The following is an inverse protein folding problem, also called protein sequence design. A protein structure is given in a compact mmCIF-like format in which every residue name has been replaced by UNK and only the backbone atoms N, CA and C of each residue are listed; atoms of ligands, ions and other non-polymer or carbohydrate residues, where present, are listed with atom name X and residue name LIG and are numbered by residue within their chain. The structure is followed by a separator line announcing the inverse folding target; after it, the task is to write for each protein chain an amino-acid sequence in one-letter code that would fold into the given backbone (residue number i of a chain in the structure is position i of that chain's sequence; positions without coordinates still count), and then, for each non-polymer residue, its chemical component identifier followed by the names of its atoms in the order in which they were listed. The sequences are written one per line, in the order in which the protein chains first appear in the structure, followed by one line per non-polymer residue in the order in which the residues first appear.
data_IF_136928187339
#
_entry.id   IF_136928187339
#
_cell.length_a   1.000
_cell.length_b   1.000
_cell.length_c   1.000
_cell.angle_alpha   90.00
_cell.angle_beta   90.00
_cell.angle_gamma   90.00
#
_symmetry.space_group_name_H-M   'P 1'
#
loop_
_entity.id
_entity.type
_entity.pdbx_description
1 polymer ?
#
# COMPACT_ATOMS: atom_id res chain seq x y z
N UNK A 1 0.99 29.64 -2.47
CA UNK A 1 1.76 28.88 -1.60
C UNK A 1 2.20 27.85 -2.51
N UNK A 2 3.82 27.67 -1.88
CA UNK A 2 4.73 26.23 -2.93
C UNK A 2 4.26 25.42 -2.09
N UNK A 3 4.19 24.34 -3.29
CA UNK A 3 3.61 22.82 -2.67
C UNK A 3 4.52 22.34 -1.45
N UNK A 4 3.96 21.85 -0.50
CA UNK A 4 4.19 20.78 0.31
C UNK A 4 5.68 20.24 -0.08
N UNK A 5 6.64 19.76 1.23
CA UNK A 5 7.37 18.82 0.84
C UNK A 5 7.19 17.68 0.67
N UNK A 6 5.84 17.28 1.25
CA UNK A 6 4.95 15.83 0.77
C UNK A 6 4.36 15.55 -0.15
N UNK A 7 3.76 16.99 -0.84
CA UNK A 7 3.31 16.97 -2.16
C UNK A 7 4.37 16.29 -3.25
N UNK A 8 5.45 16.98 -3.19
CA UNK A 8 6.26 16.82 -4.39
C UNK A 8 6.77 15.65 -4.31
N UNK A 9 7.01 14.95 -2.72
CA UNK A 9 7.45 13.44 -3.04
C UNK A 9 6.29 12.47 -3.34
N UNK A 10 5.04 13.09 -3.05
CA UNK A 10 3.96 11.85 -3.86
C UNK A 10 3.66 11.72 -5.14
N UNK A 11 3.72 13.46 -6.07
CA UNK A 11 4.01 13.30 -7.10
C UNK A 11 4.92 12.85 -7.68
N UNK A 12 6.16 12.46 -7.11
CA UNK A 12 7.09 12.18 -7.87
C UNK A 12 6.95 10.76 -8.20
N UNK A 13 6.23 9.85 -6.67
CA UNK A 13 5.50 8.78 -7.02
C UNK A 13 4.83 8.53 -8.09
N UNK A 14 3.49 9.28 -8.00
CA UNK A 14 2.76 8.99 -8.67
C UNK A 14 3.43 9.73 -10.35
N UNK A 15 4.24 10.52 -10.65
CA UNK A 15 5.28 10.25 -12.17
C UNK A 15 5.97 9.14 -12.45
N UNK A 16 6.80 8.27 -11.24
CA UNK A 16 7.62 7.39 -11.70
C UNK A 16 6.55 6.10 -11.83
N UNK A 17 5.45 6.15 -11.65
CA UNK A 17 4.15 5.18 -11.69
C UNK A 17 3.81 5.72 -12.90
N UNK A 18 4.01 6.38 -13.94
CA UNK A 18 3.55 7.04 -14.90
C UNK A 18 2.28 7.67 -14.53
N UNK A 19 1.53 8.23 -13.93
CA UNK A 19 0.62 8.97 -13.80
C UNK A 19 1.03 10.52 -13.42
N UNK A 20 0.55 11.59 -14.54
CA UNK A 20 1.38 12.38 -15.17
C UNK A 20 0.56 13.25 -14.05
N UNK A 21 -0.80 13.59 -13.56
CA UNK A 21 -1.85 14.06 -13.19
C UNK A 21 -2.21 13.61 -11.70
N UNK A 22 -1.19 13.76 -10.56
CA UNK A 22 -1.77 13.04 -9.54
C UNK A 22 -2.97 13.55 -8.74
N UNK A 23 -3.69 14.90 -9.62
CA UNK A 23 -5.08 15.09 -9.00
C UNK A 23 -6.34 14.08 -9.60
N UNK A 24 -5.77 13.33 -10.85
CA UNK A 24 -6.47 12.34 -11.07
C UNK A 24 -6.80 11.07 -10.23
N UNK A 25 -5.15 10.50 -9.76
CA UNK A 25 -5.16 9.56 -8.82
C UNK A 25 -5.78 10.15 -7.89
N UNK A 26 -5.70 11.72 -7.31
CA UNK A 26 -6.40 11.83 -6.00
C UNK A 26 -7.98 11.38 -6.57
N UNK A 27 -8.35 12.16 -7.31
CA UNK A 27 -10.08 11.87 -7.75
C UNK A 27 -10.57 10.54 -7.51
N UNK A 28 -9.48 9.70 -7.92
CA UNK A 28 -9.87 7.83 -8.26
C UNK A 28 -10.06 7.32 -6.72
N UNK A 29 -9.12 7.59 -6.52
CA UNK A 29 -9.09 7.49 -4.77
C UNK A 29 -10.12 7.68 -3.95
N UNK A 30 -10.49 9.16 -3.75
CA UNK A 30 -11.23 9.51 -3.02
C UNK A 30 -12.75 8.94 -3.66
N UNK A 31 -13.03 8.84 -4.90
CA UNK A 31 -14.16 7.79 -5.18
C UNK A 31 -14.50 6.82 -4.81
N UNK A 32 -13.18 5.67 -4.44
CA UNK A 32 -13.14 4.55 -4.02
C UNK A 32 -13.21 4.59 -2.31
N UNK A 33 -12.82 5.45 -2.10
CA UNK A 33 -13.12 5.89 -0.50
C UNK A 33 -14.78 6.27 0.18
N UNK A 34 -15.30 7.05 -0.96
CA UNK A 34 -16.54 7.72 -0.66
C UNK A 34 -17.56 6.88 -1.02
N UNK A 35 -17.66 5.76 -1.84
CA UNK A 35 -17.68 4.52 -2.32
C UNK A 35 -17.79 3.39 -1.19
N UNK A 36 -16.84 2.85 -0.38
CA UNK A 36 -16.50 2.36 0.48
C UNK A 36 -17.22 2.60 1.65
N UNK A 37 -17.04 4.26 1.87
CA UNK A 37 -17.84 5.00 3.17
C UNK A 37 -19.88 4.24 2.87
N UNK A 38 -20.31 4.82 1.92
CA UNK A 38 -21.31 4.53 1.51
C UNK A 38 -21.83 3.13 1.79
N UNK A 39 -20.81 2.10 1.21
CA UNK A 39 -20.89 0.50 1.66
C UNK A 39 -20.64 0.38 2.68
N UNK A 40 -20.02 0.80 3.56
CA UNK A 40 -19.92 -0.07 5.12
C UNK A 40 -21.10 0.82 5.71
N UNK A 41 -22.23 2.15 5.54
CA UNK A 41 -23.18 2.10 6.55
C UNK A 41 -24.20 1.31 5.42
N UNK A 42 -24.37 0.92 4.56
CA UNK A 42 -25.97 0.44 3.64
C UNK A 42 -25.59 -1.03 3.99
N UNK A 43 -24.88 -2.20 4.16
CA UNK A 43 -23.96 -3.39 4.41
C UNK A 43 -25.52 -3.89 5.16
N UNK A 44 -26.63 -4.30 4.85
CA UNK A 44 -27.26 -5.24 5.27
C UNK A 44 -26.15 -6.82 6.09
N UNK A 45 -26.32 -7.20 6.86
CA UNK A 45 -25.83 -8.43 7.51
C UNK A 45 -26.35 -9.62 6.48
N UNK A 46 -25.76 -9.76 5.07
CA UNK A 46 -26.13 -10.92 4.29
C UNK A 46 -25.24 -12.03 5.06
N UNK A 47 -25.12 -13.08 4.67
CA UNK A 47 -24.11 -14.63 5.39
C UNK A 47 -23.35 -14.51 4.36
N UNK A 48 -22.17 -14.53 4.14
CA UNK A 48 -21.25 -14.14 3.34
C UNK A 48 -21.43 -15.79 2.77
N UNK A 49 -21.29 -15.92 1.14
CA UNK A 49 -21.86 -17.00 0.44
C UNK A 49 -20.85 -17.90 0.52
N UNK A 50 -20.16 -19.28 1.31
CA UNK A 50 -18.90 -19.81 1.47
C UNK A 50 -18.50 -20.22 -0.03
N UNK A 51 -17.61 -19.26 -0.47
CA UNK A 51 -16.64 -19.65 -1.72
C UNK A 51 -15.59 -20.66 -1.50
N UNK A 52 -15.23 -21.75 -1.90
CA UNK A 52 -14.44 -22.30 -2.45
C UNK A 52 -12.79 -21.30 -2.24
N UNK A 53 -11.67 -21.94 -1.91
CA UNK A 53 -10.45 -20.69 -2.45
C UNK A 53 -10.20 -20.91 -3.79
N UNK A 54 -10.71 -21.53 -4.39
CA UNK A 54 -10.16 -21.22 -6.10
C UNK A 54 -11.25 -20.44 -6.31
N UNK A 55 -12.45 -19.97 -6.08
CA UNK A 55 -13.07 -19.03 -6.66
C UNK A 55 -12.82 -18.24 -5.69
N UNK A 56 -12.22 -17.90 -4.83
CA UNK A 56 -11.97 -16.72 -3.76
C UNK A 56 -10.27 -16.06 -4.65
N UNK A 57 -9.78 -16.75 -4.91
CA UNK A 57 -8.33 -16.81 -5.84
C UNK A 57 -8.65 -16.26 -7.26
N UNK A 58 -9.74 -16.43 -8.07
CA UNK A 58 -10.31 -16.26 -9.22
C UNK A 58 -10.74 -15.21 -9.14
N UNK A 59 -11.70 -14.74 -8.25
CA UNK A 59 -11.95 -13.65 -7.94
C UNK A 59 -11.45 -12.19 -7.69
N UNK A 60 -10.44 -12.38 -6.70
CA UNK A 60 -9.32 -11.85 -6.04
C UNK A 60 -8.80 -11.42 -7.64
N UNK A 61 -8.54 -12.25 -8.21
CA UNK A 61 -7.43 -11.81 -9.70
C UNK A 61 -8.44 -11.26 -10.66
N UNK A 62 -9.49 -11.33 -10.77
CA UNK A 62 -10.62 -10.44 -11.42
C UNK A 62 -10.74 -8.95 -11.31
N UNK A 63 -10.67 -8.90 -9.89
CA UNK A 63 -11.29 -7.39 -9.39
C UNK A 63 -9.63 -6.80 -9.68
N UNK A 64 -8.68 -7.11 -8.91
CA UNK A 64 -7.24 -7.19 -9.19
C UNK A 64 -6.98 -6.18 -10.94
N UNK A 65 -7.27 -6.87 -12.01
CA UNK A 65 -7.49 -6.89 -13.33
C UNK A 65 -7.77 -5.40 -13.70
N UNK A 66 -9.02 -5.71 -13.59
CA UNK A 66 -10.25 -4.69 -13.53
C UNK A 66 -9.73 -3.48 -12.61
N UNK A 67 -9.37 -3.31 -11.61
CA UNK A 67 -8.65 -2.31 -10.92
C UNK A 67 -7.50 -1.62 -11.40
N UNK A 68 -6.55 -2.70 -11.88
CA UNK A 68 -5.43 -1.89 -12.94
C UNK A 68 -5.95 -1.66 -13.93
N UNK A 69 -6.77 -1.94 -14.64
CA UNK A 69 -6.96 -1.57 -15.94
C UNK A 69 -7.63 -0.10 -16.32
N UNK A 70 -8.82 0.34 -14.76
CA UNK A 70 -9.58 1.28 -14.58
C UNK A 70 -9.10 2.04 -13.86
N UNK A 71 -8.10 2.06 -12.73
CA UNK A 71 -7.16 3.27 -12.48
C UNK A 71 -6.47 3.99 -13.10
N UNK A 72 -6.13 2.95 -14.07
CA UNK A 72 -5.23 4.03 -15.17
C UNK A 72 -5.86 4.64 -16.18
N UNK A 73 -7.17 4.08 -16.48
CA UNK A 73 -7.71 5.21 -17.44
C UNK A 73 -8.04 6.68 -16.69
N UNK A 74 -8.16 7.82 -17.68
CA UNK A 74 -8.75 9.15 -16.69
C UNK A 74 -10.33 9.25 -16.34
N UNK A 75 -10.51 8.90 -15.19
CA UNK A 75 -11.35 9.17 -14.42
C UNK A 75 -12.36 9.29 -15.18
N UNK A 76 -13.36 10.79 -15.96
CA UNK A 76 -14.09 11.05 -16.23
C UNK A 76 -14.53 10.51 -17.52
N UNK A 77 -13.67 9.27 -18.27
CA UNK A 77 -14.19 8.63 -19.30
C UNK A 77 -14.96 7.15 -18.83
N UNK A 78 -14.24 6.81 -17.42
CA UNK A 78 -14.53 5.41 -16.73
C UNK A 78 -15.24 5.50 -15.30
N UNK A 79 -15.86 6.48 -15.01
CA UNK A 79 -16.19 6.83 -13.70
C UNK A 79 -16.78 5.51 -12.96
N UNK A 80 -18.39 5.41 -13.92
CA UNK A 80 -19.24 4.33 -13.72
C UNK A 80 -18.61 3.03 -13.75
N UNK A 81 -17.70 2.52 -14.77
CA UNK A 81 -16.79 1.65 -14.31
C UNK A 81 -16.31 0.94 -12.92
N UNK A 82 -15.84 2.26 -13.03
CA UNK A 82 -14.85 2.48 -11.56
C UNK A 82 -15.97 2.32 -10.14
N UNK A 83 -17.07 2.79 -10.04
CA UNK A 83 -18.17 2.79 -9.16
C UNK A 83 -18.44 1.60 -8.98
N UNK A 84 -18.73 0.75 -10.08
CA UNK A 84 -19.37 -0.33 -10.40
C UNK A 84 -18.04 -1.39 -9.79
N UNK A 85 -16.80 -1.33 -10.12
CA UNK A 85 -16.06 -2.34 -9.67
C UNK A 85 -15.52 -2.06 -8.02
N UNK A 86 -15.62 -1.07 -7.22
CA UNK A 86 -15.84 -0.43 -6.11
C UNK A 86 -16.87 -1.21 -5.60
N UNK A 87 -18.00 -1.58 -6.34
CA UNK A 87 -18.97 -2.07 -5.59
C UNK A 87 -19.21 -3.54 -5.53
N UNK A 88 -18.79 -4.17 -6.68
CA UNK A 88 -18.43 -5.62 -6.59
C UNK A 88 -17.21 -6.12 -6.15
N UNK A 89 -16.34 -5.10 -5.53
CA UNK A 89 -15.68 -5.60 -4.76
C UNK A 89 -15.38 -5.41 -3.23
N UNK A 90 -16.38 -4.93 -2.97
CA UNK A 90 -17.12 -4.23 -1.45
C UNK A 90 -17.18 -5.37 -0.65
N UNK A 91 -17.88 -6.39 -1.30
CA UNK A 91 -18.50 -7.80 -1.11
C UNK A 91 -17.18 -8.69 -0.77
N UNK A 92 -16.47 -8.44 -0.84
CA UNK A 92 -15.13 -9.56 -1.38
C UNK A 92 -13.87 -9.48 -0.22
N UNK A 93 -13.00 -10.05 -0.12
CA UNK A 93 -11.78 -9.78 1.32
C UNK A 93 -10.59 -8.88 0.23
N UNK A 94 -10.58 -9.35 -0.72
CA UNK A 94 -9.45 -8.65 -1.42
C UNK A 94 -9.95 -7.13 -1.56
N UNK A 95 -10.88 -6.08 -1.37
CA UNK A 95 -10.88 -4.64 -1.12
C UNK A 95 -10.17 -4.33 0.68
N UNK A 96 -10.70 -5.42 1.67
CA UNK A 96 -10.24 -5.10 2.42
C UNK A 96 -8.63 -4.90 2.70
N UNK A 97 -8.13 -6.18 2.33
CA UNK A 97 -6.83 -6.23 2.22
C UNK A 97 -6.16 -5.43 1.19
N UNK A 98 -6.47 -4.81 0.12
CA UNK A 98 -5.75 -3.76 -0.38
C UNK A 98 -5.85 -2.51 0.33
N UNK A 99 -6.68 -2.15 1.05
CA UNK A 99 -6.62 -1.08 1.58
C UNK A 99 -5.90 -0.87 3.01
N UNK A 100 -5.83 -2.01 3.67
CA UNK A 100 -5.35 -2.34 4.88
C UNK A 100 -3.54 -2.36 4.63
N UNK A 101 -3.18 -2.89 3.57
CA UNK A 101 -2.19 -2.85 2.84
C UNK A 101 -1.29 -1.88 2.99
N UNK A 102 -2.61 -0.64 2.02
CA UNK A 102 -1.92 0.39 1.46
C UNK A 102 -2.01 1.55 2.74
N UNK A 103 -3.18 1.22 3.37
CA UNK A 103 -3.02 2.34 4.85
C UNK A 103 -1.74 1.93 5.98
N UNK A 104 -1.34 0.43 6.16
CA UNK A 104 -0.33 0.12 6.35
C UNK A 104 1.14 0.94 6.17
N UNK A 105 1.31 0.72 4.95
CA UNK A 105 2.40 1.69 4.06
C UNK A 105 2.39 3.14 4.59
N UNK A 106 1.27 3.89 4.56
CA UNK A 106 0.94 5.43 5.34
C UNK A 106 2.62 5.58 5.92
N UNK A 107 2.45 4.97 7.09
CA UNK A 107 3.56 4.71 8.32
C UNK A 107 4.21 5.05 8.06
N UNK A 108 5.37 4.62 6.59
CA UNK A 108 6.39 4.50 6.51
C UNK A 108 6.99 6.07 5.81
N UNK A 109 5.96 7.22 5.70
CA UNK A 109 6.07 7.92 4.89
C UNK A 109 6.08 9.34 5.93
N UNK A 110 6.55 10.45 5.71
CA UNK A 110 6.82 11.84 6.44
C UNK A 110 5.00 11.96 6.71
N UNK A 111 4.71 12.96 7.51
CA UNK A 111 3.37 12.99 8.26
C UNK A 111 2.58 11.56 7.59
N UNK A 112 2.78 10.47 8.08
CA UNK A 112 2.44 9.16 8.10
C UNK A 112 1.01 8.54 8.97
N UNK A 113 1.80 8.88 10.23
CA UNK A 113 1.01 8.95 11.32
C UNK A 113 -0.63 10.12 11.12
N UNK A 114 -0.31 10.70 10.52
CA UNK A 114 -1.56 12.13 10.54
C UNK A 114 -2.38 11.75 8.98
N UNK A 115 -1.75 11.22 8.43
CA UNK A 115 -2.60 10.63 6.84
C UNK A 115 -3.21 9.30 7.47
N UNK A 116 -2.64 8.23 8.24
CA UNK A 116 -3.43 7.22 8.49
C UNK A 116 -4.99 7.51 9.56
N UNK A 117 -4.50 8.48 10.33
CA UNK A 117 -5.64 8.96 11.27
C UNK A 117 -6.51 9.61 10.78
N UNK A 118 -6.03 10.15 9.79
CA UNK A 118 -7.26 11.32 8.95
C UNK A 118 -8.09 10.50 8.09
N UNK A 119 -7.38 9.34 7.28
CA UNK A 119 -8.45 8.21 6.60
C UNK A 119 -9.36 7.68 7.40
N UNK A 120 -8.82 7.08 8.66
CA UNK A 120 -9.53 6.11 9.54
C UNK A 120 -10.96 6.89 10.08
N UNK A 121 -10.45 8.27 10.30
CA UNK A 121 -11.55 9.05 10.77
C UNK A 121 -12.84 9.50 9.55
N UNK A 122 -11.84 9.94 8.71
CA UNK A 122 -13.00 10.60 7.46
C UNK A 122 -13.54 9.54 6.76
N UNK A 123 -12.95 7.97 6.65
CA UNK A 123 -13.42 6.94 6.14
C UNK A 123 -14.22 5.92 6.38
N UNK A 124 -13.07 5.61 7.31
CA UNK A 124 -13.68 3.71 7.79
C UNK A 124 -13.87 3.78 9.12
N UNK A 125 -13.98 4.82 10.04
CA UNK A 125 -14.61 4.89 11.49
C UNK A 125 -15.38 6.38 11.17
N UNK A 126 -15.75 6.59 10.46
CA UNK A 126 -16.92 8.28 10.13
C UNK A 126 -17.88 8.16 10.66
N UNK A 127 -18.70 8.50 11.87
CA UNK A 127 -19.97 8.58 11.52
C UNK A 127 -20.90 8.61 10.69
N UNK A 128 -22.45 8.18 11.01
CA UNK A 128 -23.25 8.95 9.87
C UNK A 128 -23.81 10.11 9.97
N UNK A 129 -23.92 11.43 8.56
CA UNK A 129 -23.85 12.40 8.66
C UNK A 129 -21.99 13.22 9.28
N UNK A 130 -21.38 12.87 9.38
CA UNK A 130 -19.83 13.57 10.12
C UNK A 130 -19.54 14.06 9.25
N UNK A 131 -19.27 15.73 8.79
CA UNK A 131 -18.74 15.95 8.10
C UNK A 131 -17.22 16.56 8.02
N UNK A 132 -16.73 16.51 7.17
CA UNK A 132 -14.56 16.46 7.40
C UNK A 132 -14.31 17.86 8.20
N UNK A 133 -15.47 19.02 8.12
CA UNK A 133 -14.65 19.55 8.87
C UNK A 133 -14.78 19.59 10.44
N UNK A 134 -15.76 18.68 10.88
CA UNK A 134 -15.90 18.22 12.07
C UNK A 134 -14.75 17.14 13.08
N UNK A 135 -14.27 16.30 11.45
CA UNK A 135 -13.17 15.67 11.71
C UNK A 135 -11.36 16.51 12.10
N UNK A 136 -12.05 17.47 10.64
CA UNK A 136 -10.55 19.01 11.41
C UNK A 136 -10.41 18.88 12.01
N UNK A 137 -11.62 19.81 12.74
CA UNK A 137 -11.64 20.17 14.04
C UNK A 137 -11.39 19.42 15.35
N UNK A 138 -11.83 17.74 15.28
CA UNK A 138 -11.53 16.92 16.20
C UNK A 138 -10.19 16.82 16.33
N UNK A 139 -8.85 17.08 14.97
CA UNK A 139 -7.78 16.79 14.84
C UNK A 139 -6.69 17.74 14.87
N UNK A 140 -7.68 19.21 15.54
CA UNK A 140 -6.89 20.24 15.99
C UNK A 140 -6.01 20.75 14.57
N UNK A 141 -6.80 20.48 13.09
CA UNK A 141 -6.21 21.26 12.24
C UNK A 141 -6.87 22.63 11.81
N UNK A 142 -6.48 23.46 11.10
CA UNK A 142 -7.12 24.33 10.32
C UNK A 142 -7.50 23.60 8.93
N UNK A 143 -8.81 24.21 8.06
CA UNK A 143 -9.66 23.95 7.27
C UNK A 143 -8.86 23.91 5.84
N UNK A 144 -7.51 24.50 5.88
CA UNK A 144 -6.61 24.60 4.47
C UNK A 144 -5.77 23.46 5.00
N UNK A 145 -5.10 23.98 6.10
CA UNK A 145 -4.46 22.32 6.53
C UNK A 145 -4.62 21.05 6.66
N UNK A 146 -6.07 20.67 6.84
CA UNK A 146 -7.25 19.62 6.69
C UNK A 146 -6.91 19.24 5.17
N UNK A 147 -7.46 20.19 4.08
CA UNK A 147 -7.61 20.09 2.69
C UNK A 147 -6.01 19.77 2.28
N UNK A 148 -4.90 20.20 2.62
CA UNK A 148 -3.61 19.92 1.92
C UNK A 148 -3.41 18.41 2.44
N UNK A 149 -3.65 18.16 3.75
CA UNK A 149 -3.36 16.64 4.51
C UNK A 149 -3.96 15.92 3.90
N UNK A 150 -5.40 15.76 3.91
CA UNK A 150 -6.39 15.17 3.48
C UNK A 150 -5.84 14.57 1.94
N UNK A 151 -5.82 15.33 0.75
CA UNK A 151 -5.48 15.29 -0.36
C UNK A 151 -3.86 14.86 -0.74
N UNK A 152 -3.14 14.58 0.22
CA UNK A 152 -2.02 14.12 0.32
C UNK A 152 -2.02 12.54 0.71
N UNK A 153 -2.58 12.43 1.98
CA UNK A 153 -3.44 11.08 2.18
C UNK A 153 -3.68 10.38 1.48
N UNK A 154 -5.08 10.74 0.64
CA UNK A 154 -5.57 10.41 -0.09
C UNK A 154 -4.96 9.90 -1.65
N UNK A 155 -4.20 10.64 -1.72
CA UNK A 155 -3.89 10.33 -3.21
C UNK A 155 -2.38 9.15 -2.97
N UNK A 156 -1.69 9.43 -1.93
CA UNK A 156 -0.47 8.30 -1.55
C UNK A 156 -1.01 6.93 -1.24
N UNK A 157 -2.34 7.14 -0.38
CA UNK A 157 -2.91 5.15 -0.67
C UNK A 157 -3.64 5.32 -2.30
N UNK A 158 -4.11 5.64 -2.73
CA UNK A 158 -4.25 5.47 -4.33
C UNK A 158 -3.48 4.72 -5.02
N UNK A 159 -2.26 5.63 -4.53
CA UNK A 159 -0.87 4.97 -5.81
C UNK A 159 -0.19 3.83 -4.81
N UNK A 160 -0.32 3.81 -3.78
CA UNK A 160 -0.35 2.65 -2.51
C UNK A 160 -0.66 1.35 -3.42
N UNK A 161 -2.00 1.42 -3.33
CA UNK A 161 -2.86 0.57 -3.54
C UNK A 161 -2.66 -0.07 -5.07
N UNK A 162 -2.34 0.75 -6.03
CA UNK A 162 -1.73 0.71 -7.33
C UNK A 162 -0.80 0.14 -7.49
N UNK A 163 0.38 0.01 -6.48
CA UNK A 163 1.27 -0.27 -7.30
C UNK A 163 1.38 -2.00 -6.38
N UNK A 164 0.54 -1.95 -5.52
CA UNK A 164 0.49 -3.13 -4.49
C UNK A 164 -0.60 -4.47 -5.47
N UNK A 165 -1.43 -3.62 -5.83
CA UNK A 165 -2.25 -4.75 -7.04
C UNK A 165 -1.41 -4.45 -7.92
N UNK A 166 -0.78 -4.08 -8.96
CA UNK A 166 0.48 -4.22 -10.26
C UNK A 166 1.82 -5.27 -9.63
N UNK A 167 2.13 -5.04 -7.83
CA UNK A 167 3.23 -6.13 -7.80
C UNK A 167 2.34 -7.50 -7.65
N UNK A 168 1.47 -7.99 -7.45
CA UNK A 168 0.68 -9.18 -7.13
C UNK A 168 0.10 -9.57 -8.59
N UNK A 169 -0.25 -8.55 -9.40
CA UNK A 169 -0.45 -9.08 -11.21
C UNK A 169 0.93 -9.88 -11.47
N UNK A 170 2.39 -8.84 -11.08
CA UNK A 170 3.32 -9.58 -11.82
C UNK A 170 4.23 -10.59 -11.02
N UNK A 171 3.52 -10.94 -10.10
CA UNK A 171 4.29 -11.93 -8.74
C UNK A 171 3.41 -13.81 -9.58
N UNK A 172 1.91 -12.99 -9.81
CA UNK A 172 1.15 -14.35 -10.44
C UNK A 172 1.38 -14.71 -11.90
N UNK A 173 1.82 -13.81 -12.59
CA UNK A 173 2.37 -13.96 -13.81
C UNK A 173 4.15 -14.80 -13.59
N UNK A 174 4.67 -14.32 -13.20
CA UNK A 174 6.11 -14.66 -12.90
C UNK A 174 5.78 -16.14 -12.31
N UNK A 175 4.60 -16.91 -11.28
CA UNK A 175 4.67 -17.87 -10.92
C UNK A 175 3.81 -18.44 -12.12
N UNK A 176 3.46 -18.34 -13.32
CA UNK A 176 2.51 -18.80 -14.29
C UNK A 176 1.40 -18.42 -13.99
N UNK A 177 0.40 -18.46 -12.78
CA UNK A 177 -0.70 -18.86 -12.06
C UNK A 177 -1.52 -17.99 -13.33
N UNK A 178 -0.95 -17.06 -13.71
CA UNK A 178 -1.80 -15.77 -15.25
C UNK A 178 -0.71 -16.08 -16.14
N UNK A 179 -1.44 -16.19 -17.12
CA UNK A 179 -1.17 -15.62 -18.33
C UNK A 179 0.17 -13.91 -18.36
N UNK A 180 0.99 -14.15 -19.28
CA UNK A 180 1.52 -12.62 -19.09
C UNK A 180 0.54 -11.90 -20.36
N UNK A 181 0.75 -10.83 -19.76
CA UNK A 181 0.01 -9.79 -20.48
C UNK A 181 0.75 -8.07 -19.78
N UNK A 182 0.46 -7.50 -20.75
CA UNK A 182 0.70 -5.70 -20.60
C UNK A 182 0.57 -5.15 -19.17
N UNK A 183 1.00 -4.87 -18.30
CA UNK A 183 0.30 -3.48 -17.47
C UNK A 183 0.36 -2.08 -17.55
N UNK A 184 -0.13 -1.48 -17.89
CA UNK A 184 -0.13 -0.14 -18.60
C UNK A 184 0.24 0.62 -17.30
N UNK A 185 1.54 1.96 -16.84
CA UNK A 185 1.81 2.30 -18.15
C UNK A 185 3.46 1.19 -18.96
N UNK A 186 3.63 0.40 -18.13
CA UNK A 186 5.18 -0.11 -17.94
C UNK A 186 5.59 -0.28 -19.60
N UNK A 187 4.20 -0.64 -20.06
CA UNK A 187 4.59 -0.60 -21.68
C UNK A 187 4.93 0.48 -22.50
N UNK A 188 5.17 1.76 -21.98
CA UNK A 188 5.11 2.67 -22.57
C UNK A 188 6.85 3.14 -23.24
N UNK A 189 6.50 3.07 -24.57
CA UNK A 189 8.12 2.95 -25.26
C UNK A 189 9.08 4.13 -24.48
N UNK A 190 10.68 3.57 -23.70
CA UNK A 190 11.53 4.35 -23.44
C UNK A 190 10.89 4.38 -21.80
N UNK A 191 9.91 3.88 -20.96
CA UNK A 191 10.40 3.36 -19.40
C UNK A 191 11.05 2.49 -19.05
N UNK A 192 11.81 2.82 -18.44
CA UNK A 192 13.19 1.63 -17.39
C UNK A 192 12.07 0.39 -17.11
N UNK A 193 12.86 -0.63 -16.98
CA UNK A 193 13.04 -2.16 -16.84
C UNK A 193 12.23 -1.79 -15.17
N UNK A 194 11.15 -2.18 -14.41
CA UNK A 194 11.03 -1.87 -13.17
C UNK A 194 11.27 -2.98 -12.14
N UNK A 195 12.10 -4.28 -12.55
CA UNK A 195 12.46 -4.89 -11.76
C UNK A 195 13.58 -4.32 -10.75
N UNK A 196 14.15 -3.42 -11.16
CA UNK A 196 15.17 -2.26 -9.97
C UNK A 196 14.30 -1.86 -8.59
N UNK A 197 13.00 -1.39 -9.06
CA UNK A 197 12.26 -0.85 -7.96
C UNK A 197 11.94 -1.85 -7.10
N UNK A 198 11.57 -2.82 -7.51
CA UNK A 198 10.89 -4.28 -6.96
C UNK A 198 11.74 -4.87 -5.65
N UNK A 199 13.39 -4.88 -6.38
CA UNK A 199 14.61 -5.10 -5.53
C UNK A 199 15.08 -3.80 -4.10
N UNK A 200 14.52 -2.51 -4.50
CA UNK A 200 14.95 -1.75 -3.98
C UNK A 200 13.98 -1.61 -2.77
N UNK A 201 12.61 -1.62 -2.98
CA UNK A 201 11.49 -1.09 -2.04
C UNK A 201 11.21 -2.39 -1.17
N UNK A 202 11.26 -3.71 -1.50
CA UNK A 202 11.13 -4.95 -1.30
C UNK A 202 12.40 -5.57 0.16
N UNK A 203 13.30 -5.39 0.03
CA UNK A 203 14.63 -5.82 0.22
C UNK A 203 14.97 -5.18 1.05
N UNK A 204 14.60 -4.63 2.51
CA UNK A 204 15.70 -3.64 3.58
C UNK A 204 15.41 -5.30 4.33
N UNK A 205 14.48 -6.45 4.28
CA UNK A 205 14.75 -7.06 5.27
C UNK A 205 15.31 -8.50 4.79
N UNK A 206 15.87 -8.67 4.16
CA UNK A 206 17.22 -9.53 4.19
C UNK A 206 18.13 -9.75 4.72
N UNK A 207 18.68 -8.53 4.84
CA UNK A 207 20.50 -7.97 5.37
C UNK A 207 20.32 -8.24 6.95
N UNK A 208 19.18 -8.81 7.68
CA UNK A 208 19.27 -8.56 8.96
C UNK A 208 19.60 -9.80 10.05
N UNK A 209 19.35 -10.85 8.86
CA UNK A 209 19.57 -12.32 9.08
C UNK A 209 21.48 -12.68 8.93
N UNK A 210 22.17 -11.94 9.10
CA UNK A 210 23.31 -12.96 9.46
C UNK A 210 24.67 -11.98 9.86
N UNK A 211 23.99 -11.50 11.28
CA UNK A 211 25.41 -11.53 12.28
C UNK A 211 25.15 -13.19 13.12
N UNK A 212 25.62 -13.96 12.51
CA UNK A 212 27.17 -15.12 13.63
C UNK A 212 26.63 -14.37 15.18
N UNK A 213 26.18 -15.03 15.72
CA UNK A 213 26.99 -14.51 17.26
C UNK A 213 28.58 -14.82 17.34
N UNK A 214 29.36 -14.73 17.13
CA UNK A 214 30.69 -14.98 17.14
C UNK A 214 31.10 -16.12 18.71
N UNK A 215 31.35 -17.45 17.95
CA UNK A 215 31.32 -17.62 19.32
C UNK A 215 32.81 -17.64 20.27
N UNK A 216 33.04 -17.81 21.62
CA UNK A 216 33.94 -17.43 22.19
C UNK A 216 35.31 -18.35 21.80
N UNK A 217 36.12 -18.07 21.41
CA UNK A 217 37.26 -18.90 21.41
C UNK A 217 37.87 -19.19 22.29
N UNK A 218 37.89 -20.90 22.16
CA UNK A 218 38.59 -21.72 23.62
C UNK A 218 39.99 -21.37 23.18
N UNK A 219 40.55 -21.05 24.05
CA UNK A 219 41.88 -20.69 24.69
C UNK A 219 42.43 -21.94 25.12
N UNK A 220 42.86 -22.93 23.81
CA UNK A 220 43.49 -24.69 24.15
C UNK A 220 45.27 -24.28 25.31
N UNK A 221 45.54 -24.84 26.32
CA UNK A 221 46.14 -25.06 27.12
C UNK A 221 47.40 -25.00 26.40
N UNK A 222 48.43 -24.31 27.33
CA UNK A 222 49.99 -25.08 26.66
C UNK A 222 50.88 -24.99 27.99
N UNK A 223 50.40 -26.56 28.40
CA UNK A 223 51.32 -27.38 29.66
C UNK A 223 52.74 -27.33 29.37
N UNK A 224 53.42 -26.96 30.07
CA UNK A 224 55.03 -26.74 30.32
C UNK A 224 55.57 -27.21 31.66
N UNK A 225 55.36 -28.69 31.67
CA UNK A 225 55.97 -29.24 32.71
C UNK A 225 57.72 -28.85 33.13
N UNK A 226 57.96 -28.85 34.57
CA UNK A 226 59.61 -29.15 35.06
C UNK A 226 59.87 -27.59 36.08
N UNK A 227 60.13 -27.88 37.27
CA UNK A 227 60.40 -29.63 38.10
C UNK A 227 61.27 -28.60 39.44
N UNK A 228 61.35 -29.66 40.40
CA UNK A 228 62.47 -28.92 41.73
C UNK A 228 61.98 -27.80 42.76
N UNK A 229 62.15 -27.91 43.84
CA UNK A 229 62.56 -29.01 45.06
C UNK A 229 62.23 -28.18 46.26
N UNK A 230 61.71 -28.91 46.94
CA UNK A 230 62.50 -29.18 48.82
C UNK A 230 61.92 -28.02 49.59
N UNK A 231 61.23 -28.33 50.52
CA UNK A 231 60.72 -27.49 52.01
C UNK A 231 62.17 -26.54 52.57
N UNK A 232 61.42 -25.80 53.18
CA UNK A 232 61.86 -25.90 54.64
C UNK A 232 60.79 -24.41 55.23
#
# INVERSE_FOLDING_TARGET
MPASANWRDIVTICRAEGFDDPNDVYKKAMLMFKKFRSYKWHRKQSPPRMKSKKETDMERRQLRRRFLDLFWKPLDKNKEEMEKLVEDAMDTAWFDDLIDFAVGILTLFNDGRTYRKLIERCYFNAAPGERQIDVAIELGMGSSCFSDKHKEAVTLIGIEAWMHAKNMEYEDMAKRIVEYHDIYPDNIPGKRDQSEYFLNYFEPHKKQKNQDPKKPKKQSAKLRKKKDGVKQ
#
